data_IF_380620562763
#
_entry.id   IF_380620562763
#
_cell.length_a   1.000
_cell.length_b   1.000
_cell.length_c   1.000
_cell.angle_alpha   90.00
_cell.angle_beta   90.00
_cell.angle_gamma   90.00
#
_symmetry.space_group_name_H-M   'P 1'
#
loop_
_entity.id
_entity.type
_entity.pdbx_description
1 polymer ?
#
# COMPACT_ATOMS: atom_id res chain seq x y z
N UNK A 1 -21.85 2.35 16.07
CA UNK A 1 -21.20 1.90 14.68
C UNK A 1 -19.42 2.88 14.61
N UNK A 2 -18.63 2.15 14.44
CA UNK A 2 -17.44 3.13 14.27
C UNK A 2 -16.90 2.81 12.74
N UNK A 3 -16.94 3.31 11.88
CA UNK A 3 -16.68 3.50 10.31
C UNK A 3 -15.28 4.41 10.55
N UNK A 4 -14.35 3.03 9.18
CA UNK A 4 -13.38 4.23 8.65
C UNK A 4 -13.79 5.35 7.94
N UNK A 5 -12.84 6.38 8.22
CA UNK A 5 -13.42 6.97 7.67
C UNK A 5 -12.75 7.39 6.07
N UNK A 6 -11.96 6.61 5.85
CA UNK A 6 -11.59 6.28 4.35
C UNK A 6 -12.11 5.45 3.52
N UNK A 7 -12.87 6.04 2.48
CA UNK A 7 -13.64 5.07 1.42
C UNK A 7 -12.47 4.77 0.45
N UNK A 8 -11.87 5.23 -0.21
CA UNK A 8 -10.69 4.75 -1.23
C UNK A 8 -9.61 5.49 -1.27
N UNK A 9 -8.38 5.43 -1.80
CA UNK A 9 -7.47 6.01 -2.58
C UNK A 9 -7.20 5.88 -3.96
N UNK A 10 -7.35 7.11 -4.71
CA UNK A 10 -6.98 6.96 -5.98
C UNK A 10 -5.53 7.57 -6.28
N UNK A 11 -4.15 6.61 -6.30
CA UNK A 11 -2.58 6.91 -6.89
C UNK A 11 -3.08 7.23 -8.49
N UNK A 12 -1.57 8.00 -8.28
CA UNK A 12 -1.58 8.23 -10.16
C UNK A 12 0.18 7.15 -10.08
N UNK A 13 -0.23 7.14 -11.21
CA UNK A 13 1.30 5.87 -12.08
C UNK A 13 1.63 6.63 -12.92
N UNK A 14 2.83 6.20 -13.50
CA UNK A 14 3.25 6.57 -14.61
C UNK A 14 3.07 5.60 -15.68
N UNK A 15 2.94 4.36 -15.46
CA UNK A 15 2.87 3.28 -16.40
C UNK A 15 2.19 2.09 -15.68
N UNK A 16 0.83 1.95 -16.64
CA UNK A 16 -0.63 1.18 -15.81
C UNK A 16 0.09 -0.13 -15.99
N UNK A 17 0.81 -0.46 -16.70
CA UNK A 17 1.34 -2.00 -16.59
C UNK A 17 2.14 -2.87 -16.00
N UNK A 18 2.80 -1.82 -16.04
CA UNK A 18 4.24 -1.80 -15.00
C UNK A 18 3.51 -1.53 -13.39
N UNK A 19 2.48 -0.72 -13.22
CA UNK A 19 2.19 -0.63 -11.81
C UNK A 19 0.94 -2.03 -11.48
N UNK A 20 0.40 -2.72 -12.37
CA UNK A 20 -0.31 -3.31 -11.91
C UNK A 20 0.00 -4.91 -11.65
N UNK A 21 1.43 -5.16 -12.77
CA UNK A 21 2.70 -6.02 -12.29
C UNK A 21 2.80 -6.30 -10.44
N UNK A 22 3.06 -4.94 -10.18
CA UNK A 22 3.56 -4.37 -8.68
C UNK A 22 1.89 -4.82 -7.98
N UNK A 23 1.24 -4.44 -8.39
CA UNK A 23 -0.08 -3.98 -7.37
C UNK A 23 0.02 -5.52 -7.03
N UNK A 24 -0.80 -6.28 -8.15
CA UNK A 24 -1.49 -7.51 -8.57
C UNK A 24 -0.74 -8.00 -7.42
N UNK A 25 0.44 -7.96 -7.10
CA UNK A 25 1.05 -8.59 -6.22
C UNK A 25 0.90 -8.60 -4.68
N UNK A 26 1.07 -6.72 -4.43
CA UNK A 26 1.06 -6.90 -2.95
C UNK A 26 -0.28 -6.32 -2.48
N UNK A 27 -1.06 -5.80 -3.28
CA UNK A 27 -2.49 -5.58 -2.64
C UNK A 27 -3.16 -6.81 -2.07
N UNK A 28 -3.59 -7.87 -2.81
CA UNK A 28 -4.21 -8.90 -2.19
C UNK A 28 -3.29 -9.79 -0.97
N UNK A 29 -2.16 -9.36 -0.68
CA UNK A 29 -1.36 -9.72 0.40
C UNK A 29 -1.59 -9.13 1.74
N UNK A 30 -1.85 -7.52 1.14
CA UNK A 30 -1.96 -6.53 2.45
C UNK A 30 -3.74 -6.19 2.93
N UNK A 31 -4.38 -7.06 1.85
CA UNK A 31 -5.73 -6.85 2.20
C UNK A 31 -6.89 -6.85 1.59
N UNK A 32 -6.14 -6.35 0.23
CA UNK A 32 -7.40 -5.68 -0.53
C UNK A 32 -7.53 -7.07 -2.24
N UNK A 33 -8.85 -7.67 -1.95
CA UNK A 33 -8.48 -9.48 -2.45
C UNK A 33 -9.59 -9.19 -3.59
N UNK A 34 -9.65 -8.56 -4.20
CA UNK A 34 -11.24 -8.34 -4.78
C UNK A 34 -10.45 -7.13 -6.33
N UNK A 35 -10.00 -7.29 -7.17
CA UNK A 35 -9.50 -6.81 -7.68
C UNK A 35 -10.07 -6.38 -9.21
N UNK A 36 -9.42 -5.60 -9.88
CA UNK A 36 -10.65 -5.10 -11.30
C UNK A 36 -9.48 -4.50 -12.08
N UNK A 37 -8.65 -5.08 -13.04
CA UNK A 37 -8.17 -4.49 -14.15
C UNK A 37 -8.91 -3.57 -15.10
N UNK A 38 -8.23 -2.42 -15.44
CA UNK A 38 -9.02 -1.96 -16.23
C UNK A 38 -7.86 -1.32 -17.84
N UNK A 39 -7.89 -0.46 -18.57
CA UNK A 39 -6.67 -0.42 -19.40
C UNK A 39 -5.52 0.60 -19.06
N UNK A 40 -5.97 2.22 -18.50
CA UNK A 40 -5.31 2.98 -17.79
C UNK A 40 -5.96 2.93 -16.25
N UNK A 41 -7.01 2.36 -15.68
CA UNK A 41 -6.67 2.41 -14.44
C UNK A 41 -7.62 1.10 -13.86
N UNK A 42 -7.07 1.03 -12.65
CA UNK A 42 -7.43 -0.64 -11.85
C UNK A 42 -7.05 -0.58 -10.41
N UNK A 43 -7.80 -1.39 -9.85
CA UNK A 43 -7.15 -1.22 -8.58
C UNK A 43 -7.93 -2.32 -7.32
N UNK A 44 -8.02 -2.53 -6.46
CA UNK A 44 -8.44 -3.57 -5.30
C UNK A 44 -9.61 -3.13 -4.63
N UNK A 45 -10.41 -3.78 -4.06
CA UNK A 45 -11.17 -3.49 -2.73
C UNK A 45 -10.77 -4.75 -1.91
N UNK A 46 -10.73 -4.00 -0.54
CA UNK A 46 -10.83 -4.73 0.43
C UNK A 46 -11.73 -5.95 0.71
N UNK A 47 -11.75 -6.90 1.37
CA UNK A 47 -12.92 -7.64 1.93
C UNK A 47 -13.90 -6.95 2.42
N UNK A 48 -14.81 -7.22 3.07
CA UNK A 48 -16.08 -6.97 3.98
C UNK A 48 -17.24 -6.10 3.47
N UNK A 49 -17.96 -5.14 3.52
CA UNK A 49 -18.74 -4.81 3.27
C UNK A 49 -18.77 -3.35 3.23
N UNK A 50 -19.39 -2.32 3.00
CA UNK A 50 -20.23 -0.77 2.86
C UNK A 50 -20.26 -0.91 4.05
N UNK A 51 -20.13 0.17 5.43
CA UNK A 51 -18.86 1.65 5.11
C UNK A 51 -17.70 1.32 4.91
N UNK A 52 -17.41 -0.35 5.71
CA UNK A 52 -16.06 -0.07 5.88
C UNK A 52 -15.45 -0.73 5.22
N UNK A 53 -15.80 -1.00 3.98
CA UNK A 53 -15.23 -1.71 2.71
C UNK A 53 -14.15 -0.72 1.94
N UNK A 54 -12.99 -0.83 1.93
CA UNK A 54 -12.33 0.56 1.35
C UNK A 54 -11.50 -0.07 -0.08
N UNK A 55 -11.33 0.57 -1.22
CA UNK A 55 -10.78 0.55 -2.33
C UNK A 55 -9.41 1.34 -2.54
N UNK A 56 -8.70 0.62 -3.51
CA UNK A 56 -7.04 1.21 -3.51
C UNK A 56 -6.97 0.98 -4.95
N UNK A 57 -7.26 2.25 -5.62
CA UNK A 57 -6.99 2.00 -7.32
C UNK A 57 -6.12 3.19 -7.50
N UNK A 58 -5.20 2.91 -9.34
CA UNK A 58 -4.05 3.66 -9.66
C UNK A 58 -4.64 4.03 -11.18
N UNK A 59 -4.14 4.87 -11.41
CA UNK A 59 -4.37 5.57 -12.69
C UNK A 59 -3.33 5.86 -13.47
N UNK A 60 -3.61 5.37 -14.45
CA UNK A 60 -2.19 5.93 -15.31
C UNK A 60 -1.98 7.38 -15.85
N UNK A 61 -1.04 7.98 -15.23
CA UNK A 61 -0.19 9.63 -15.76
C UNK A 61 0.89 9.51 -16.27
N UNK A 62 1.62 9.58 -17.44
CA UNK A 62 3.03 9.34 -18.15
C UNK A 62 3.51 10.65 -17.49
N UNK A 63 3.08 11.86 -16.98
CA UNK A 63 3.77 12.90 -16.40
C UNK A 63 3.90 12.82 -15.41
N UNK A 64 3.24 11.91 -14.83
CA UNK A 64 3.38 11.64 -12.87
C UNK A 64 4.75 11.94 -12.37
N UNK A 65 5.26 12.99 -11.56
CA UNK A 65 5.88 13.07 -10.95
C UNK A 65 5.46 12.80 -9.11
N UNK A 66 6.19 11.65 -8.48
CA UNK A 66 6.07 11.42 -7.12
C UNK A 66 6.41 12.88 -6.29
N UNK A 67 6.33 12.54 -5.43
CA UNK A 67 6.69 13.65 -3.78
C UNK A 67 6.82 12.87 -2.42
N UNK A 68 6.86 14.06 -1.57
CA UNK A 68 6.52 13.10 -0.46
C UNK A 68 5.73 12.43 0.28
N UNK A 69 4.33 12.69 -0.31
CA UNK A 69 3.48 12.11 0.13
C UNK A 69 3.04 11.16 0.45
N UNK A 70 3.04 10.32 1.75
CA UNK A 70 2.94 8.73 1.61
C UNK A 70 1.92 7.95 2.26
N UNK A 71 1.58 7.02 1.41
CA UNK A 71 0.55 5.93 1.94
C UNK A 71 0.94 4.86 2.88
N UNK A 72 0.30 5.12 3.83
CA UNK A 72 0.33 3.86 4.84
C UNK A 72 -0.60 2.83 5.05
N UNK A 73 -0.11 1.33 4.55
CA UNK A 73 -1.13 -0.04 4.83
C UNK A 73 -0.94 -0.06 6.13
N UNK A 74 -1.71 -1.09 7.12
CA UNK A 74 -1.68 -1.57 8.35
C UNK A 74 -1.34 -2.84 8.28
N UNK A 75 -0.96 -3.70 9.13
CA UNK A 75 -0.49 -4.87 9.38
C UNK A 75 -0.65 -5.55 10.78
N UNK A 76 -1.24 -6.31 11.21
CA UNK A 76 -2.61 -6.92 12.20
C UNK A 76 -0.59 -7.55 13.42
N UNK A 77 0.25 -7.46 13.05
CA UNK A 77 1.48 -7.37 13.70
C UNK A 77 3.04 -7.12 13.22
N UNK A 78 3.66 -6.82 14.03
CA UNK A 78 5.77 -6.82 13.47
C UNK A 78 5.55 -7.98 12.67
N UNK A 79 5.60 -8.65 12.90
CA UNK A 79 5.71 -10.44 11.66
C UNK A 79 5.38 -10.10 11.01
N UNK A 80 3.77 -9.43 10.40
CA UNK A 80 3.66 -9.22 9.26
C UNK A 80 3.78 -8.06 8.39
N UNK A 81 4.11 -7.36 9.42
CA UNK A 81 4.92 -6.44 9.00
C UNK A 81 6.49 -6.86 7.87
N UNK A 82 7.10 -7.62 8.81
CA UNK A 82 8.16 -8.06 8.67
C UNK A 82 7.83 -8.74 6.67
N UNK A 83 7.13 -10.15 7.04
CA UNK A 83 6.29 -10.88 5.81
C UNK A 83 6.24 -10.45 4.54
N UNK A 84 5.14 -8.99 5.45
CA UNK A 84 4.73 -8.23 3.61
C UNK A 84 5.72 -7.17 3.18
N UNK A 85 7.16 -7.03 4.29
CA UNK A 85 8.27 -6.80 3.54
C UNK A 85 8.37 -7.54 2.34
N UNK A 86 9.07 -8.62 2.46
CA UNK A 86 9.70 -9.60 1.55
C UNK A 86 8.31 -9.91 0.66
N UNK A 87 6.83 -9.88 0.61
CA UNK A 87 6.31 -9.15 -0.43
C UNK A 87 6.08 -8.56 -1.52
N UNK A 88 6.84 -7.30 -1.15
CA UNK A 88 7.03 -6.16 -1.58
C UNK A 88 8.32 -6.13 -2.30
N UNK A 89 9.30 -6.44 -1.51
CA UNK A 89 10.66 -6.12 -2.07
C UNK A 89 10.31 -7.51 -3.43
N UNK A 90 9.70 -9.05 -2.82
CA UNK A 90 10.10 -9.87 -4.54
C UNK A 90 8.66 -9.06 -5.35
N UNK A 91 8.23 -8.42 -5.36
CA UNK A 91 7.31 -7.69 -6.53
C UNK A 91 8.00 -6.50 -7.06
N UNK A 92 9.06 -5.78 -6.63
CA UNK A 92 9.83 -5.14 -7.04
C UNK A 92 9.91 -3.70 -6.48
N UNK A 93 9.28 -3.62 -5.23
CA UNK A 93 9.38 -2.27 -4.50
C UNK A 93 11.10 -2.10 -4.49
N UNK A 94 11.40 -1.08 -4.34
CA UNK A 94 12.49 -0.08 -3.87
C UNK A 94 12.18 -0.57 -2.07
N UNK A 95 13.14 -0.94 -0.94
CA UNK A 95 13.19 -0.58 0.12
C UNK A 95 13.65 0.56 0.25
N UNK A 96 13.25 1.60 1.41
CA UNK A 96 14.06 3.03 1.66
C UNK A 96 14.55 2.57 2.93
N UNK A 97 13.56 1.87 3.96
CA UNK A 97 14.61 1.55 5.30
C UNK A 97 13.29 0.59 6.20
N UNK A 98 13.81 -0.06 6.99
CA UNK A 98 13.02 -1.11 7.91
C UNK A 98 12.82 -2.81 7.10
N UNK A 99 12.26 -3.52 7.64
CA UNK A 99 11.48 -3.33 9.20
C UNK A 99 12.45 -2.75 9.95
N UNK A 100 11.47 -1.87 10.93
CA UNK A 100 12.65 -1.23 12.05
C UNK A 100 11.37 -1.01 13.06
N UNK A 101 11.71 -0.90 14.27
CA UNK A 101 10.50 0.21 15.35
C UNK A 101 10.94 1.82 14.80
N UNK A 102 10.08 2.65 14.84
CA UNK A 102 9.85 3.70 14.47
C UNK A 102 9.88 4.72 15.89
N UNK A 103 11.02 4.71 17.07
CA UNK A 103 10.16 5.49 18.29
C UNK A 103 10.04 6.30 18.40
N UNK A 104 10.79 7.30 17.46
CA UNK A 104 10.05 8.48 16.86
C UNK A 104 8.72 9.11 16.78
N UNK A 105 8.39 8.27 16.12
CA UNK A 105 6.34 7.96 15.76
C UNK A 105 5.50 7.49 17.14
N UNK A 106 5.85 6.55 17.74
CA UNK A 106 5.20 5.99 18.93
C UNK A 106 5.84 5.11 19.76
N UNK A 107 5.79 4.83 20.73
CA UNK A 107 6.65 3.61 21.43
C UNK A 107 6.50 2.48 20.83
N UNK A 108 5.70 2.04 20.46
CA UNK A 108 5.22 0.39 19.70
C UNK A 108 5.46 0.61 17.89
N UNK A 109 5.73 1.55 17.36
CA UNK A 109 5.57 2.05 16.06
C UNK A 109 6.91 0.84 15.46
N UNK A 110 5.97 0.16 14.20
CA UNK A 110 7.01 -0.70 13.67
C UNK A 110 6.69 -0.92 11.93
N UNK A 111 7.86 -0.54 11.20
CA UNK A 111 7.13 -0.24 9.82
C UNK A 111 8.21 -0.76 9.23
N UNK A 112 8.18 -0.95 7.54
CA UNK A 112 8.69 -0.79 6.63
C UNK A 112 8.42 0.36 5.85
N UNK A 113 9.43 0.79 5.14
CA UNK A 113 8.82 1.84 4.07
C UNK A 113 9.93 2.24 2.72
N UNK A 114 8.65 1.81 1.52
CA UNK A 114 9.29 1.82 0.43
C UNK A 114 8.67 2.62 -0.92
N UNK A 115 9.23 1.94 -1.89
CA UNK A 115 8.64 3.29 -3.22
C UNK A 115 7.98 1.96 -4.29
N UNK A 116 6.80 2.38 -4.93
CA UNK A 116 6.33 1.59 -6.02
C UNK A 116 7.59 1.81 -6.99
N UNK A 117 6.86 1.08 -8.52
CA UNK A 117 8.21 1.11 -9.45
C UNK A 117 7.55 2.69 -10.32
N UNK A 118 6.80 3.66 -9.79
CA UNK A 118 6.81 5.04 -10.50
C UNK A 118 7.22 5.54 -9.07
N UNK A 119 7.77 5.24 -8.14
CA UNK A 119 8.74 6.43 -7.19
C UNK A 119 7.43 6.43 -5.64
N UNK A 120 6.59 6.19 -6.12
CA UNK A 120 5.46 6.32 -4.72
C UNK A 120 5.63 5.85 -3.46
N UNK A 121 6.00 6.92 -2.29
CA UNK A 121 6.08 6.88 -1.37
C UNK A 121 5.17 5.83 -0.40
N UNK A 122 5.54 4.62 -0.13
CA UNK A 122 4.27 3.42 0.73
C UNK A 122 4.87 2.98 1.77
N UNK A 123 4.22 2.44 2.96
CA UNK A 123 4.63 2.35 4.19
C UNK A 123 4.05 1.01 4.42
N UNK A 124 4.34 0.00 5.07
CA UNK A 124 3.70 -1.12 5.68
C UNK A 124 3.60 -0.88 7.50
N UNK A 125 2.91 -0.75 8.28
CA UNK A 125 3.00 -0.14 9.89
C UNK A 125 2.11 -1.22 10.53
N UNK A 126 2.75 -1.40 11.72
CA UNK A 126 2.22 -1.73 12.99
C UNK A 126 2.23 -0.75 14.45
N UNK A 127 1.56 -0.40 14.86
CA UNK A 127 1.51 0.15 16.20
C UNK A 127 -0.10 -0.48 17.20
N UNK A 128 0.36 -0.14 18.57
CA UNK A 128 -0.59 -0.51 19.33
C UNK A 128 -0.87 0.83 20.52
N UNK A 129 -2.23 0.79 20.64
CA UNK A 129 -2.55 1.65 21.94
C UNK A 129 -1.21 1.92 23.80
#
# INVERSE_FOLDING_TARGET
MKTNPFQHIDLRVNDHDRAWDFYSKILPAIGFVHGKRGKSFSGYDADGKLPNRAWFGFTEDPDHRPNATRIAFWAESRVRVDELAEVVRSAGALIVSGPKAMPEYSATYYAVFFEDPSGNCLEVCHLTD
#
